data_IF_509072126400
#
_entry.id   IF_509072126400
#
_cell.length_a   1.000
_cell.length_b   1.000
_cell.length_c   1.000
_cell.angle_alpha   90.00
_cell.angle_beta   90.00
_cell.angle_gamma   90.00
#
_symmetry.space_group_name_H-M   'P 1'
#
loop_
_entity.id
_entity.type
_entity.pdbx_description
1 polymer ?
#
# COMPACT_ATOMS: atom_id res chain seq x y z
N UNK A 1 -5.11 2.65 -10.50
CA UNK A 1 -6.16 1.59 -9.87
C UNK A 1 -7.55 2.05 -9.16
N UNK A 2 -7.43 3.22 -8.33
CA UNK A 2 -8.79 3.45 -8.12
C UNK A 2 -10.11 4.28 -9.05
N UNK A 3 -9.25 4.95 -9.98
CA UNK A 3 -9.93 5.35 -11.12
C UNK A 3 -10.26 4.12 -12.33
N UNK A 4 -9.57 3.12 -12.11
CA UNK A 4 -10.26 2.09 -13.16
C UNK A 4 -11.17 1.06 -12.47
N UNK A 5 -10.74 1.12 -11.02
CA UNK A 5 -12.48 0.19 -10.27
C UNK A 5 -13.09 1.32 -10.15
N UNK A 6 -13.30 2.67 -9.99
CA UNK A 6 -14.38 3.80 -10.37
C UNK A 6 -15.45 3.32 -11.64
N UNK A 7 -14.41 2.70 -12.79
CA UNK A 7 -15.16 2.42 -14.13
C UNK A 7 -15.43 0.61 -14.13
N UNK A 8 -15.18 0.20 -12.90
CA UNK A 8 -15.52 -1.25 -12.83
C UNK A 8 -16.99 -1.45 -12.07
N UNK A 9 -17.55 -0.42 -10.72
CA UNK A 9 -18.29 -0.49 -10.12
C UNK A 9 -19.06 0.38 -10.41
N UNK A 10 -20.48 -0.08 -10.05
CA UNK A 10 -21.60 1.15 -10.17
C UNK A 10 -21.97 1.80 -8.52
N UNK A 11 -20.85 2.54 -7.69
CA UNK A 11 -21.03 2.99 -6.35
C UNK A 11 -21.05 4.28 -6.61
N UNK A 12 -21.79 5.16 -5.56
CA UNK A 12 -21.45 6.31 -5.38
C UNK A 12 -20.22 7.21 -5.44
N UNK A 13 -19.90 7.86 -5.44
CA UNK A 13 -18.87 8.48 -5.32
C UNK A 13 -18.07 8.95 -4.29
N UNK A 14 -18.82 9.47 -3.37
CA UNK A 14 -18.01 9.39 -1.71
C UNK A 14 -18.20 8.25 -0.82
N UNK A 15 -18.47 6.80 -1.47
CA UNK A 15 -18.69 5.87 -1.34
C UNK A 15 -17.21 5.15 -0.54
N UNK A 16 -16.71 4.78 0.47
CA UNK A 16 -15.57 4.59 1.97
C UNK A 16 -14.29 3.87 0.87
N UNK A 17 -15.01 2.89 -0.19
CA UNK A 17 -14.36 1.90 -0.68
C UNK A 17 -13.35 2.41 -1.42
N UNK A 18 -13.43 3.81 -2.02
CA UNK A 18 -12.60 4.43 -3.11
C UNK A 18 -11.79 4.50 -2.24
N UNK A 19 -11.99 5.55 -0.93
CA UNK A 19 -10.81 5.22 0.21
C UNK A 19 -9.76 4.17 0.14
N UNK A 20 -10.37 3.05 0.83
CA UNK A 20 -9.36 2.08 0.61
C UNK A 20 -8.81 1.27 -0.48
N UNK A 21 -9.29 1.01 -1.45
CA UNK A 21 -8.86 1.18 -2.68
C UNK A 21 -7.09 1.83 -3.00
N UNK A 22 -7.44 3.08 -3.13
CA UNK A 22 -6.31 4.61 -2.71
C UNK A 22 -5.27 3.79 -1.87
N UNK A 23 -5.59 3.81 -0.55
CA UNK A 23 -4.86 3.42 0.49
C UNK A 23 -4.18 2.32 -0.06
N UNK A 24 -5.05 0.78 -0.17
CA UNK A 24 -4.05 -0.46 -0.99
C UNK A 24 -3.37 -0.08 -1.92
N UNK A 25 -4.00 0.59 -3.09
CA UNK A 25 -3.42 0.97 -4.62
C UNK A 25 -1.68 1.70 -3.98
N UNK A 26 -2.08 2.62 -3.39
CA UNK A 26 -0.43 3.86 -2.87
C UNK A 26 0.39 3.13 -2.35
N UNK A 27 -0.43 1.91 -0.84
CA UNK A 27 0.66 1.80 0.25
C UNK A 27 1.26 0.54 0.02
N UNK A 28 0.32 -0.16 -0.55
CA UNK A 28 0.50 -1.84 -0.78
C UNK A 28 1.38 -2.09 -1.25
N UNK A 29 2.02 -1.56 -2.89
CA UNK A 29 3.31 -1.70 -3.38
C UNK A 29 4.60 -1.86 -2.68
N UNK A 30 5.01 -0.91 -1.39
CA UNK A 30 5.58 -0.86 -0.54
C UNK A 30 6.23 -1.88 0.60
N UNK A 31 5.13 -3.19 0.86
CA UNK A 31 5.10 -4.16 0.98
C UNK A 31 6.29 -5.26 0.49
N UNK A 32 6.65 -5.15 -0.68
CA UNK A 32 7.84 -5.55 -1.12
C UNK A 32 9.04 -4.37 -1.56
N UNK A 33 10.21 -4.70 -1.87
CA UNK A 33 11.22 -3.77 -1.92
C UNK A 33 10.93 -3.56 -3.57
N UNK A 34 10.25 -4.29 -4.60
CA UNK A 34 10.52 -4.23 -5.56
C UNK A 34 8.65 -4.02 -5.75
N UNK A 35 7.85 -3.52 -5.52
CA UNK A 35 6.43 -2.83 -5.40
C UNK A 35 6.52 -1.56 -5.40
N UNK A 36 7.45 -0.47 -5.67
CA UNK A 36 7.27 1.01 -5.51
C UNK A 36 8.73 1.41 -6.11
N UNK A 37 8.67 2.88 -7.23
CA UNK A 37 10.16 2.91 -7.57
C UNK A 37 11.17 3.31 -6.56
N UNK A 38 10.22 3.87 -4.77
CA UNK A 38 11.50 4.25 -3.80
C UNK A 38 12.05 2.75 -3.34
N UNK A 39 11.48 1.41 -3.50
CA UNK A 39 12.10 0.75 -2.98
C UNK A 39 13.21 0.24 -4.17
N UNK A 40 12.97 0.27 -5.61
CA UNK A 40 13.51 -0.21 -6.24
C UNK A 40 15.16 0.71 -6.33
N UNK A 41 15.00 2.11 -6.11
CA UNK A 41 15.79 3.21 -5.96
C UNK A 41 17.18 2.52 -5.31
N UNK A 42 16.31 2.34 -3.83
CA UNK A 42 16.89 1.80 -2.55
C UNK A 42 17.75 0.66 -2.69
N UNK A 43 17.12 -0.30 -3.69
CA UNK A 43 18.19 -1.57 -3.69
C UNK A 43 19.27 -1.08 -4.45
N UNK A 44 19.49 -0.43 -5.17
CA UNK A 44 20.69 0.07 -6.02
C UNK A 44 21.44 0.85 -5.28
N UNK A 45 21.29 1.60 -4.52
CA UNK A 45 22.09 2.83 -3.65
C UNK A 45 22.64 2.23 -2.41
N UNK A 46 21.50 0.97 -1.49
CA UNK A 46 22.44 0.99 -0.31
C UNK A 46 22.57 -1.16 -0.67
N UNK A 47 22.57 -1.68 -2.17
CA UNK A 47 23.14 -2.82 -2.01
C UNK A 47 22.32 -3.69 -1.44
N UNK A 48 20.92 -3.73 -0.85
CA UNK A 48 19.89 -4.57 -0.48
C UNK A 48 19.16 -5.50 -1.12
N UNK A 49 19.18 -6.43 -1.12
CA UNK A 49 19.13 -7.81 -1.57
C UNK A 49 17.28 -8.10 -1.19
N UNK A 50 16.42 -8.50 -2.55
CA UNK A 50 15.25 -8.98 -2.40
C UNK A 50 14.83 -9.61 -1.10
N UNK A 51 15.51 -10.46 -1.33
CA UNK A 51 15.11 -11.86 -0.24
C UNK A 51 15.85 -11.36 1.39
N UNK A 52 16.73 -10.33 1.25
CA UNK A 52 17.12 -9.93 2.36
C UNK A 52 15.57 -8.98 3.21
N UNK A 53 15.33 -7.90 2.48
CA UNK A 53 14.23 -7.09 2.71
C UNK A 53 13.08 -8.31 2.54
N UNK A 54 12.99 -8.84 2.37
CA UNK A 54 11.61 -10.00 2.82
C UNK A 54 11.29 -10.57 3.83
N UNK A 55 12.88 -10.74 4.30
CA UNK A 55 13.02 -11.71 5.53
C UNK A 55 12.97 -10.47 6.87
N UNK A 56 13.98 -9.54 6.91
CA UNK A 56 13.82 -8.47 7.86
C UNK A 56 13.16 -7.24 7.46
N UNK A 57 12.67 -6.76 6.66
CA UNK A 57 11.96 -5.60 6.52
C UNK A 57 10.25 -5.57 6.09
N UNK A 58 9.90 -6.94 5.38
CA UNK A 58 8.65 -6.34 5.04
C UNK A 58 7.77 -7.65 6.00
N UNK A 59 7.81 -7.52 7.12
CA UNK A 59 7.15 -7.64 8.11
C UNK A 59 7.23 -6.93 8.87
N UNK A 60 7.91 -5.43 8.83
CA UNK A 60 7.85 -4.23 9.69
C UNK A 60 6.50 -3.19 8.44
N UNK A 61 7.37 -3.51 7.18
CA UNK A 61 5.99 -3.51 6.36
C UNK A 61 4.61 -3.23 6.07
N UNK A 62 4.61 -4.91 6.23
CA UNK A 62 3.01 -5.53 6.61
C UNK A 62 2.39 -5.03 8.09
N UNK A 63 3.36 -4.79 9.15
CA UNK A 63 2.30 -3.85 10.48
C UNK A 63 1.85 -2.65 10.01
N UNK A 64 3.32 -1.99 9.18
CA UNK A 64 2.50 -0.39 9.60
C UNK A 64 1.62 -0.30 8.03
N UNK A 65 1.43 -1.45 7.26
CA UNK A 65 0.10 -1.15 6.23
C UNK A 65 -1.27 -1.67 6.87
N UNK A 66 -0.95 -2.39 8.37
CA UNK A 66 -1.88 -3.05 8.94
C UNK A 66 -2.57 -1.88 10.06
N UNK A 67 -1.65 -1.24 10.63
CA UNK A 67 -2.06 0.14 11.73
C UNK A 67 -2.70 1.25 10.61
N UNK A 68 -1.86 1.58 9.35
CA UNK A 68 -2.68 2.56 8.25
C UNK A 68 -3.75 1.96 8.39
N UNK A 69 -4.15 1.04 7.55
CA UNK A 69 -5.16 0.49 7.31
C UNK A 69 -6.41 0.35 8.38
N UNK A 70 -6.14 -0.15 9.81
CA UNK A 70 -7.10 0.56 10.44
C UNK A 70 -7.51 2.19 11.59
N UNK A 71 -6.09 2.77 10.81
CA UNK A 71 -6.56 4.08 11.38
C UNK A 71 -7.47 4.57 10.08
N UNK A 72 -7.31 4.25 8.85
CA UNK A 72 -8.14 4.62 7.92
C UNK A 72 -9.58 4.16 8.39
N UNK A 73 -9.93 2.90 8.95
CA UNK A 73 -10.96 2.79 8.81
C UNK A 73 -11.53 3.28 10.22
N UNK A 74 -10.58 4.06 10.86
CA UNK A 74 -11.01 4.75 12.58
C UNK A 74 -11.62 6.14 11.83
N UNK A 75 -10.73 6.62 10.99
CA UNK A 75 -10.69 7.87 10.08
C UNK A 75 -12.05 8.26 9.40
N UNK A 76 -12.64 6.88 8.31
CA UNK A 76 -13.73 6.67 7.75
C UNK A 76 -14.93 6.21 8.80
N UNK A 77 -14.66 6.08 9.72
CA UNK A 77 -15.82 5.72 11.05
C UNK A 77 -16.21 6.97 12.00
N UNK A 78 -16.05 8.60 11.62
CA UNK A 78 -16.02 9.40 12.19
C UNK A 78 -16.48 10.72 10.98
#
# INVERSE_FOLDING_TARGET
LVAASMGMYNLPMDDTIWHLIAYAAGTGGSMLIIGSAAGVAAMGMEKIDFIWYLKKITWLAVIGFAVGFVLLLFMESI
#
